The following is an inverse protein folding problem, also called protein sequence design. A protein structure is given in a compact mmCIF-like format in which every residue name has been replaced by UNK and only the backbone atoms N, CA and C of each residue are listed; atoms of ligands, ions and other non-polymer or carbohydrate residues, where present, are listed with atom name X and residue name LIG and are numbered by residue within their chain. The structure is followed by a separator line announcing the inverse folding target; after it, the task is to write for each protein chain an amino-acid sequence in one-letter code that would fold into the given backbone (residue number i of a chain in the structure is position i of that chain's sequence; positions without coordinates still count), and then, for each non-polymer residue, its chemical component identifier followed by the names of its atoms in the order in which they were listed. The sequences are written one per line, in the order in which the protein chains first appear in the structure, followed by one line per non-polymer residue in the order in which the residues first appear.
data_IF_356071108950
#
_entry.id   IF_356071108950
#
_cell.length_a   1.000
_cell.length_b   1.000
_cell.length_c   1.000
_cell.angle_alpha   90.00
_cell.angle_beta   90.00
_cell.angle_gamma   90.00
#
_symmetry.space_group_name_H-M   'P 1'
#
loop_
_entity.id
_entity.type
_entity.pdbx_description
1 polymer ?
#
# COMPACT_ATOMS: atom_id res chain seq x y z
N UNK A 1 -8.51 1.76 -3.11
CA UNK A 1 -8.49 1.48 -2.30
C UNK A 1 -8.86 2.76 -1.01
N UNK A 2 -8.51 3.57 -0.93
CA UNK A 2 -8.88 4.64 -0.13
C UNK A 2 -10.27 5.33 -0.23
N UNK A 3 -10.89 5.51 -1.45
CA UNK A 3 -12.50 6.17 -0.90
C UNK A 3 -13.32 4.50 -0.43
N UNK A 4 -13.42 3.32 -0.74
CA UNK A 4 -13.78 2.33 -0.11
C UNK A 4 -13.41 2.19 1.15
N UNK A 5 -12.44 2.21 1.55
CA UNK A 5 -11.69 1.92 2.98
C UNK A 5 -12.17 3.48 4.12
N UNK A 6 -12.54 4.74 3.42
CA UNK A 6 -13.17 5.92 4.09
C UNK A 6 -14.68 5.41 3.86
N UNK A 7 -15.75 5.19 3.14
CA UNK A 7 -16.84 4.86 3.43
C UNK A 7 -17.08 3.59 4.28
N UNK A 8 -16.59 2.46 4.27
CA UNK A 8 -16.41 1.53 5.16
C UNK A 8 -16.00 1.91 6.91
N UNK A 9 -15.05 2.78 6.72
CA UNK A 9 -14.48 2.97 8.13
C UNK A 9 -15.24 4.28 8.67
N UNK A 10 -15.62 4.92 8.36
CA UNK A 10 -15.89 6.43 8.73
C UNK A 10 -17.34 6.75 8.28
N UNK A 11 -18.23 5.79 7.33
CA UNK A 11 -19.54 6.06 7.06
C UNK A 11 -20.40 4.75 6.71
N UNK A 12 -19.79 4.20 7.80
CA UNK A 12 -20.81 3.08 8.23
C UNK A 12 -21.45 3.06 9.77
N UNK A 13 -22.29 2.09 10.25
CA UNK A 13 -23.59 2.39 11.32
C UNK A 13 -23.54 1.30 11.64
N UNK A 14 -23.98 0.40 11.02
CA UNK A 14 -24.68 -1.17 11.17
C UNK A 14 -23.94 -2.46 10.47
N UNK A 15 -23.97 -3.15 11.03
CA UNK A 15 -23.42 -4.74 10.28
C UNK A 15 -24.43 -5.34 9.45
N UNK A 16 -23.50 -5.14 8.54
CA UNK A 16 -24.36 -5.49 6.99
C UNK A 16 -25.38 -4.70 6.38
N UNK A 17 -25.08 -3.23 6.77
CA UNK A 17 -25.53 -2.34 5.65
C UNK A 17 -25.42 -2.32 4.41
N UNK A 18 -24.21 -3.25 3.56
CA UNK A 18 -24.30 -3.17 2.36
C UNK A 18 -24.27 -4.24 1.91
N UNK A 19 -25.24 -4.48 0.73
CA UNK A 19 -25.25 -5.92 -0.26
C UNK A 19 -23.93 -5.29 -1.02
N UNK A 20 -23.57 -6.26 -1.82
CA UNK A 20 -22.79 -6.58 -2.98
C UNK A 20 -23.07 -7.77 -4.03
N UNK A 21 -22.73 -7.99 -4.83
CA UNK A 21 -22.73 -8.94 -5.68
C UNK A 21 -20.76 -8.85 -6.05
N UNK A 22 -19.92 -9.64 -5.72
CA UNK A 22 -18.63 -9.75 -6.26
C UNK A 22 -18.37 -10.84 -7.38
N UNK A 23 -19.91 -11.36 -7.08
CA UNK A 23 -19.04 -12.69 -8.41
C UNK A 23 -19.83 -12.41 -9.92
N UNK A 24 -20.52 -11.41 -9.87
CA UNK A 24 -21.14 -11.05 -11.27
C UNK A 24 -20.17 -11.16 -12.34
N UNK A 25 -19.10 -10.84 -12.31
CA UNK A 25 -17.94 -10.50 -13.60
C UNK A 25 -16.94 -12.16 -13.35
N UNK A 26 -17.61 -13.21 -12.89
CA UNK A 26 -16.97 -14.55 -12.24
C UNK A 26 -17.99 -15.40 -13.68
N UNK A 27 -17.31 -15.90 -14.44
CA UNK A 27 -17.98 -16.74 -15.57
C UNK A 27 -17.06 -18.32 -15.97
N UNK A 28 -15.98 -18.41 -15.47
CA UNK A 28 -15.33 -19.41 -15.67
C UNK A 28 -15.36 -19.47 -13.74
N UNK A 29 -15.54 -21.46 -13.79
CA UNK A 29 -15.29 -22.31 -12.56
C UNK A 29 -16.47 -21.72 -11.49
N UNK A 30 -17.73 -21.42 -12.07
CA UNK A 30 -19.29 -21.61 -11.50
C UNK A 30 -19.52 -22.52 -11.09
N UNK A 31 -20.07 -23.14 -10.20
CA UNK A 31 -20.30 -24.57 -10.31
C UNK A 31 -22.25 -24.21 -10.14
N UNK A 32 -22.78 -23.17 -10.39
CA UNK A 32 -24.13 -22.89 -11.06
C UNK A 32 -24.25 -21.72 -11.18
N UNK A 33 -25.12 -20.96 -12.22
CA UNK A 33 -25.31 -19.51 -12.29
C UNK A 33 -25.82 -18.68 -11.41
N UNK A 34 -26.36 -19.50 -10.39
CA UNK A 34 -27.19 -18.88 -9.15
C UNK A 34 -26.08 -18.33 -8.63
N UNK A 35 -25.00 -19.06 -8.32
CA UNK A 35 -23.90 -18.43 -7.30
C UNK A 35 -23.48 -17.29 -7.74
N UNK A 36 -23.14 -16.79 -9.22
CA UNK A 36 -23.15 -15.64 -10.07
C UNK A 36 -23.58 -14.37 -9.23
N UNK A 37 -24.93 -14.72 -8.91
CA UNK A 37 -25.80 -13.95 -8.50
C UNK A 37 -25.99 -13.78 -6.67
N UNK A 38 -24.78 -14.29 -5.63
CA UNK A 38 -24.88 -14.28 -4.96
C UNK A 38 -24.68 -13.27 -4.18
N UNK A 39 -25.82 -12.93 -3.39
CA UNK A 39 -25.86 -11.33 -2.52
C UNK A 39 -24.14 -11.77 -1.20
N UNK A 40 -23.76 -10.74 -1.25
CA UNK A 40 -23.11 -11.01 0.39
C UNK A 40 -22.88 -9.19 0.59
N UNK A 41 -23.70 -9.65 2.16
CA UNK A 41 -23.65 -8.36 3.00
C UNK A 41 -21.52 -8.35 3.33
N UNK A 42 -21.34 -7.47 3.64
CA UNK A 42 -20.01 -6.55 3.98
C UNK A 42 -20.86 -5.63 5.07
N UNK A 43 -19.31 -5.80 5.98
CA UNK A 43 -19.21 -5.42 7.51
C UNK A 43 -20.23 -6.39 8.25
N UNK A 44 -19.22 -7.17 8.96
CA UNK A 44 -19.26 -8.83 9.49
C UNK A 44 -19.05 -7.85 10.93
N UNK A 45 -18.16 -6.99 11.32
CA UNK A 45 -18.10 -5.68 12.14
C UNK A 45 -18.07 -4.67 12.27
N UNK A 46 -18.40 -3.73 12.96
CA UNK A 46 -18.24 -2.36 13.50
C UNK A 46 -17.45 -1.42 13.20
N UNK A 47 -16.79 -0.97 12.32
CA UNK A 47 -15.65 -0.61 12.60
C UNK A 47 -15.38 0.74 13.74
N UNK A 48 -16.33 1.17 14.55
CA UNK A 48 -16.55 2.48 15.04
C UNK A 48 -16.82 1.45 16.86
N UNK A 49 -16.67 0.03 16.92
CA UNK A 49 -16.81 -0.93 18.23
C UNK A 49 -15.09 -0.44 18.23
N UNK A 50 -14.20 0.57 18.93
CA UNK A 50 -12.58 0.56 18.91
C UNK A 50 -12.45 0.83 20.69
N UNK A 51 -12.01 -0.02 21.15
CA UNK A 51 -11.76 -0.68 23.07
C UNK A 51 -11.11 1.66 23.01
N UNK A 52 -11.47 1.62 24.05
CA UNK A 52 -11.00 3.15 24.71
C UNK A 52 -9.36 3.39 24.70
N UNK A 53 -9.09 4.45 24.28
CA UNK A 53 -7.49 4.74 24.30
C UNK A 53 -6.89 3.84 22.64
N UNK A 54 -8.05 3.46 21.46
CA UNK A 54 -7.26 2.91 20.97
C UNK A 54 -6.89 4.39 19.59
N UNK A 55 -5.88 3.93 18.93
CA UNK A 55 -5.76 5.13 18.12
C UNK A 55 -5.03 4.23 16.54
N UNK A 56 -6.20 4.40 15.88
CA UNK A 56 -6.27 4.09 14.42
C UNK A 56 -6.37 5.13 13.35
N UNK A 57 -5.53 5.14 12.49
CA UNK A 57 -5.15 6.15 11.76
C UNK A 57 -4.44 5.46 9.67
N UNK A 58 -5.39 6.09 9.08
CA UNK A 58 -4.57 5.41 7.49
C UNK A 58 -3.94 6.94 6.71
N UNK A 59 -3.09 6.45 6.52
CA UNK A 59 -2.22 7.76 5.62
C UNK A 59 -2.05 7.46 3.91
N UNK A 60 -2.59 8.30 3.30
CA UNK A 60 -2.32 8.17 1.71
C UNK A 60 -0.95 8.66 0.94
N UNK A 61 -0.38 7.11 0.43
CA UNK A 61 0.86 7.15 -0.52
C UNK A 61 1.78 6.37 -0.72
N UNK A 62 2.57 6.20 -1.65
CA UNK A 62 3.44 5.56 -1.35
C UNK A 62 4.31 4.63 -0.34
N UNK A 63 4.18 3.30 -0.07
CA UNK A 63 5.45 2.56 0.87
C UNK A 63 6.47 3.14 0.64
N UNK A 64 6.99 3.41 -0.25
CA UNK A 64 8.84 3.89 -0.11
C UNK A 64 8.96 5.24 0.70
N UNK A 65 9.48 5.06 1.54
CA UNK A 65 9.81 6.25 1.78
C UNK A 65 11.81 6.84 1.18
N UNK A 66 11.38 8.44 0.35
CA UNK A 66 12.00 8.72 -0.27
C UNK A 66 13.10 9.28 1.05
N UNK A 67 14.69 8.84 0.47
CA UNK A 67 16.20 8.98 2.09
C UNK A 67 15.83 10.63 1.59
N UNK A 68 15.22 11.31 1.63
CA UNK A 68 15.15 12.74 1.86
C UNK A 68 14.74 13.74 2.60
N UNK A 69 13.62 12.15 3.67
CA UNK A 69 13.11 12.76 4.92
C UNK A 69 14.18 12.60 6.35
N UNK A 70 15.24 12.21 6.33
CA UNK A 70 16.30 12.08 7.11
C UNK A 70 17.23 13.02 6.62
N UNK A 71 16.77 14.24 6.33
CA UNK A 71 17.60 16.04 7.07
C UNK A 71 17.22 16.66 8.17
N UNK A 72 17.37 16.39 9.18
CA UNK A 72 16.96 16.33 10.59
C UNK A 72 18.22 17.36 10.29
N UNK A 73 17.68 19.02 10.46
CA UNK A 73 18.74 20.31 10.70
C UNK A 73 19.79 19.93 11.65
N UNK A 74 20.96 19.77 11.22
CA UNK A 74 21.69 20.63 12.12
C UNK A 74 23.10 21.37 11.22
N UNK A 75 22.94 22.88 10.59
CA UNK A 75 23.59 23.51 9.89
C UNK A 75 23.16 24.67 9.29
N UNK A 76 22.93 25.86 10.01
CA UNK A 76 23.29 27.00 9.56
C UNK A 76 24.08 27.56 8.98
N UNK A 77 24.24 27.89 7.81
CA UNK A 77 24.38 29.14 7.04
C UNK A 77 26.17 29.38 7.03
N UNK A 78 26.73 28.99 5.82
CA UNK A 78 27.60 30.08 5.01
C UNK A 78 27.53 29.71 3.57
N UNK A 79 27.51 30.57 2.62
CA UNK A 79 28.58 30.51 1.74
C UNK A 79 28.05 29.76 0.08
N UNK A 80 27.31 30.99 -0.67
CA UNK A 80 27.57 30.69 -2.05
C UNK A 80 28.12 29.40 -2.96
N UNK A 81 27.78 28.45 -4.15
CA UNK A 81 28.21 28.69 -4.87
C UNK A 81 27.38 27.57 -6.00
N UNK A 82 27.01 28.20 -7.08
CA UNK A 82 25.97 27.75 -8.07
C UNK A 82 26.30 26.31 -8.83
N UNK A 83 26.00 25.59 -8.98
CA UNK A 83 26.13 24.64 -10.02
C UNK A 83 24.83 24.09 -10.54
N UNK A 84 24.19 24.33 -11.74
CA UNK A 84 22.97 23.38 -12.16
C UNK A 84 23.47 22.32 -13.00
N UNK A 85 23.05 21.36 -11.68
CA UNK A 85 23.55 19.80 -12.17
C UNK A 85 21.94 19.36 -13.41
N UNK A 86 22.10 19.79 -14.67
CA UNK A 86 21.47 18.99 -15.34
C UNK A 86 21.51 17.43 -15.28
N UNK A 87 21.12 16.51 -14.75
CA UNK A 87 20.70 15.12 -15.03
C UNK A 87 19.16 14.74 -15.21
N UNK A 88 18.33 15.26 -16.16
CA UNK A 88 17.25 14.63 -16.05
C UNK A 88 16.96 13.30 -16.67
N UNK A 89 17.61 12.40 -15.31
CA UNK A 89 17.25 10.67 -15.74
C UNK A 89 16.80 10.66 -14.13
N UNK A 90 15.51 10.25 -14.38
CA UNK A 90 14.68 10.09 -13.37
C UNK A 90 15.75 8.43 -12.70
N UNK A 91 16.36 8.54 -11.41
CA UNK A 91 17.04 7.17 -10.91
C UNK A 91 16.04 6.49 -11.17
N UNK A 92 16.55 5.26 -11.60
CA UNK A 92 16.03 3.85 -11.72
C UNK A 92 15.71 3.20 -11.08
N UNK A 93 14.67 3.83 -9.79
CA UNK A 93 14.40 3.40 -8.84
C UNK A 93 12.83 2.61 -8.08
N UNK A 94 12.06 2.66 -9.37
CA UNK A 94 10.81 2.44 -9.11
C UNK A 94 10.89 0.78 -9.19
N UNK A 95 11.93 0.05 -9.77
CA UNK A 95 11.73 -1.37 -10.01
C UNK A 95 11.84 -2.17 -9.38
N UNK A 96 12.72 -2.20 -8.20
CA UNK A 96 13.51 -2.99 -7.22
C UNK A 96 12.41 -2.95 -5.55
N UNK A 97 11.02 -2.85 -6.01
CA UNK A 97 9.96 -2.53 -5.00
C UNK A 97 10.48 -3.67 -3.81
N UNK A 98 10.65 -4.56 -3.81
CA UNK A 98 10.82 -5.74 -2.92
C UNK A 98 12.14 -5.43 -1.90
N UNK A 99 13.22 -5.32 -2.79
CA UNK A 99 14.73 -4.67 -2.52
C UNK A 99 14.79 -3.12 -1.99
N UNK A 100 14.04 -2.59 -2.11
CA UNK A 100 13.45 -0.91 -1.89
C UNK A 100 12.52 -0.64 -0.44
N UNK A 101 11.76 -2.05 -0.49
CA UNK A 101 10.90 -2.55 0.91
C UNK A 101 11.83 -2.77 1.67
N UNK A 102 12.68 -4.05 1.79
CA UNK A 102 13.13 -4.25 2.62
C UNK A 102 14.32 -3.62 3.62
N UNK A 103 15.22 -2.87 2.72
CA UNK A 103 15.66 -1.27 2.92
C UNK A 103 15.01 -0.38 3.40
N UNK A 104 13.70 -0.52 3.41
CA UNK A 104 13.23 0.60 3.99
C UNK A 104 12.57 0.18 5.23
N UNK A 105 12.28 -0.85 5.45
CA UNK A 105 11.63 -1.14 6.74
C UNK A 105 13.00 -1.84 7.63
N UNK A 106 14.14 -1.90 6.91
CA UNK A 106 15.50 -2.41 8.05
C UNK A 106 15.65 -0.85 8.92
N UNK A 107 14.97 0.57 8.21
CA UNK A 107 15.68 1.19 8.37
C UNK A 107 14.57 2.16 9.51
N UNK A 108 13.66 1.73 9.19
CA UNK A 108 11.95 2.27 10.43
C UNK A 108 12.12 1.39 11.67
N UNK A 109 12.74 0.17 11.04
CA UNK A 109 12.33 -0.49 12.33
C UNK A 109 13.47 -0.27 14.03
N UNK A 110 12.87 -0.33 14.88
CA UNK A 110 13.92 0.10 15.78
C UNK A 110 15.21 -0.91 16.24
N UNK A 111 16.23 -0.94 16.76
CA UNK A 111 17.02 -2.08 17.16
C UNK A 111 16.61 -3.21 18.14
N UNK A 112 16.42 -4.28 17.22
CA UNK A 112 15.77 -5.49 17.82
C UNK A 112 14.16 -5.92 17.19
N UNK A 113 13.88 -5.28 16.39
CA UNK A 113 12.46 -5.13 16.09
C UNK A 113 12.35 -6.52 14.50
N UNK A 114 11.23 -7.49 15.02
CA UNK A 114 11.24 -8.16 13.47
C UNK A 114 10.38 -7.86 12.44
N UNK A 115 10.75 -8.46 11.38
CA UNK A 115 9.35 -8.12 10.30
C UNK A 115 9.00 -9.75 9.93
N UNK A 116 7.56 -9.51 10.20
CA UNK A 116 6.96 -10.53 9.67
C UNK A 116 6.63 -10.92 7.94
N UNK A 117 6.72 -11.63 7.08
CA UNK A 117 6.07 -11.79 5.83
C UNK A 117 5.40 -12.86 5.48
N UNK A 118 4.34 -12.88 4.76
CA UNK A 118 3.50 -13.84 4.87
C UNK A 118 2.88 -13.77 3.46
N UNK A 119 3.01 -14.75 2.56
CA UNK A 119 2.61 -14.70 1.12
C UNK A 119 3.05 -15.47 -0.06
N UNK A 120 2.39 -15.29 -1.24
CA UNK A 120 2.84 -15.66 -2.53
C UNK A 120 4.38 -14.71 -2.88
N UNK A 121 5.08 -14.77 -3.70
CA UNK A 121 6.20 -14.17 -4.36
C UNK A 121 5.59 -13.77 -5.68
N UNK A 122 4.19 -13.08 -6.13
CA UNK A 122 3.74 -13.14 -7.39
C UNK A 122 4.14 -11.74 -7.83
N UNK A 123 4.51 -11.78 -8.81
CA UNK A 123 5.55 -10.16 -8.99
C UNK A 123 4.79 -9.62 -10.01
N UNK A 124 4.35 -8.43 -9.45
CA UNK A 124 3.46 -7.48 -10.09
C UNK A 124 3.72 -6.47 -11.36
N UNK A 125 4.64 -6.89 -11.81
CA UNK A 125 5.57 -6.10 -12.90
C UNK A 125 6.23 -7.30 -13.74
N UNK A 126 5.98 -8.62 -13.79
CA UNK A 126 6.19 -9.33 -14.17
C UNK A 126 5.51 -9.49 -15.83
N UNK A 127 6.10 -10.12 -16.40
CA UNK A 127 5.89 -10.11 -18.01
C UNK A 127 5.06 -8.42 -18.90
N UNK A 128 5.11 -7.30 -17.97
CA UNK A 128 4.86 -5.94 -17.86
C UNK A 128 5.07 -5.60 -19.88
N UNK A 129 3.93 -5.04 -20.50
CA UNK A 129 4.83 -4.34 -21.97
C UNK A 129 5.30 -3.13 -21.94
N UNK A 130 4.68 -2.36 -20.61
CA UNK A 130 5.48 -1.07 -20.69
C UNK A 130 6.78 -0.60 -20.09
N UNK A 131 7.38 -2.45 -20.40
CA UNK A 131 9.01 -2.13 -19.73
C UNK A 131 9.39 -1.45 -18.24
N UNK A 132 8.61 -1.39 -17.58
CA UNK A 132 8.80 -1.53 -16.15
C UNK A 132 9.73 -2.71 -15.48
N UNK A 133 10.73 -1.80 -15.09
CA UNK A 133 11.82 -3.21 -15.04
C UNK A 133 11.06 -4.23 -13.48
N UNK A 134 11.01 -5.28 -13.65
CA UNK A 134 11.05 -6.21 -12.15
C UNK A 134 11.93 -7.46 -12.27
N UNK A 135 12.41 -7.45 -10.62
CA UNK A 135 13.07 -8.12 -10.06
C UNK A 135 12.88 -9.33 -9.55
N UNK A 136 12.48 -9.96 -10.08
CA UNK A 136 12.30 -11.57 -9.39
C UNK A 136 13.83 -12.13 -9.18
N UNK A 137 13.38 -12.67 -7.86
CA UNK A 137 14.24 -13.52 -6.71
C UNK A 137 14.23 -14.80 -6.38
#
# INVERSE_FOLDING_TARGET
MLLASFLILNKTDAIGEYTIYPYVHFFSNVPRREAMLKAVQILDVLPSDLPQGSSFSLVTGEFEVPSTRMKTNHKQVNGMQSSPASSSTPPKTLSTIFVSCTTSLHRILAPGGVWINLGPLLWHFENNENNYPSIEL
#
